data_IF_244291001574
#
_entry.id   IF_244291001574
#
_cell.length_a   1.000
_cell.length_b   1.000
_cell.length_c   1.000
_cell.angle_alpha   90.00
_cell.angle_beta   90.00
_cell.angle_gamma   90.00
#
_symmetry.space_group_name_H-M   'P 1'
#
loop_
_entity.id
_entity.type
_entity.pdbx_description
1 polymer ?
#
# COMPACT_ATOMS: atom_id res chain seq x y z
N UNK A 1 -11.21 -18.07 35.52
CA UNK A 1 -10.18 -18.40 34.06
C UNK A 1 -11.03 -17.60 33.33
N UNK A 2 -11.72 -16.17 33.30
CA UNK A 2 -12.09 -15.89 32.22
C UNK A 2 -11.88 -16.06 30.76
N UNK A 3 -12.52 -17.31 29.98
CA UNK A 3 -12.78 -17.08 28.55
C UNK A 3 -13.41 -15.87 27.78
N UNK A 4 -12.47 -14.42 27.81
CA UNK A 4 -13.13 -13.76 27.14
C UNK A 4 -13.49 -14.19 25.72
N UNK A 5 -14.85 -14.17 25.74
CA UNK A 5 -15.21 -14.43 23.91
C UNK A 5 -14.37 -13.24 23.31
N UNK A 6 -13.90 -13.58 22.44
CA UNK A 6 -12.95 -13.03 21.56
C UNK A 6 -13.56 -12.68 20.49
N UNK A 7 -14.30 -12.12 20.60
CA UNK A 7 -15.29 -11.41 19.66
C UNK A 7 -14.48 -10.66 18.28
N UNK A 8 -14.97 -11.47 16.88
CA UNK A 8 -13.80 -10.42 15.80
C UNK A 8 -15.08 -10.32 15.15
N UNK A 9 -14.89 -8.80 14.74
CA UNK A 9 -15.65 -8.42 13.59
C UNK A 9 -14.87 -8.55 12.19
N UNK A 10 -15.81 -8.93 11.23
CA UNK A 10 -15.02 -9.04 9.69
C UNK A 10 -15.04 -7.74 8.85
N UNK A 11 -14.11 -7.64 8.08
CA UNK A 11 -14.36 -6.22 7.21
C UNK A 11 -13.55 -7.91 5.50
N UNK A 12 -14.60 -7.06 4.67
CA UNK A 12 -14.35 -7.71 3.54
C UNK A 12 -13.82 -7.02 2.85
N UNK A 13 -13.10 -6.88 2.17
CA UNK A 13 -11.97 -5.51 1.84
C UNK A 13 -10.86 -6.23 0.33
N UNK A 14 -10.30 -5.40 -0.75
CA UNK A 14 -9.30 -5.30 -1.62
C UNK A 14 -10.76 -6.35 -2.99
N UNK A 15 -11.99 -5.66 -3.14
CA UNK A 15 -13.26 -6.00 -3.36
C UNK A 15 -12.62 -6.17 -4.90
N UNK A 16 -12.46 -7.11 -6.36
CA UNK A 16 -13.09 -7.05 -7.47
C UNK A 16 -14.11 -5.90 -8.08
N UNK A 17 -13.93 -5.05 -8.92
CA UNK A 17 -14.72 -4.67 -9.65
C UNK A 17 -15.52 -5.23 -10.46
N UNK A 18 -15.19 -6.49 -11.08
CA UNK A 18 -16.08 -7.26 -11.61
C UNK A 18 -16.11 -8.93 -11.15
N UNK A 19 -16.90 -9.76 -10.79
CA UNK A 19 -17.17 -10.45 -10.33
C UNK A 19 -16.47 -12.13 -11.04
N UNK A 20 -15.20 -12.31 -11.49
CA UNK A 20 -14.80 -12.80 -12.41
C UNK A 20 -14.15 -14.44 -11.19
N UNK A 21 -13.58 -14.54 -10.75
CA UNK A 21 -13.28 -15.41 -10.03
C UNK A 21 -13.54 -16.24 -8.64
N UNK A 22 -14.94 -16.50 -8.79
CA UNK A 22 -16.42 -16.42 -7.47
C UNK A 22 -16.03 -18.01 -7.02
N UNK A 23 -15.24 -18.90 -8.10
CA UNK A 23 -14.92 -19.74 -7.36
C UNK A 23 -14.13 -20.38 -6.67
N UNK A 24 -13.04 -19.60 -6.67
CA UNK A 24 -11.61 -19.73 -6.28
C UNK A 24 -11.73 -18.73 -4.72
N UNK A 25 -12.81 -17.89 -4.62
CA UNK A 25 -12.94 -16.95 -3.57
C UNK A 25 -11.77 -15.90 -3.97
N UNK A 26 -11.38 -15.28 -4.89
CA UNK A 26 -10.65 -14.27 -4.93
C UNK A 26 -11.16 -12.73 -5.29
N UNK A 27 -12.41 -13.57 -5.47
CA UNK A 27 -13.29 -11.35 -5.47
C UNK A 27 -12.89 -10.39 -4.47
N UNK A 28 -12.43 -11.10 -3.45
CA UNK A 28 -12.09 -10.34 -2.31
C UNK A 28 -11.32 -10.96 -1.22
N UNK A 29 -11.14 -10.25 -0.17
CA UNK A 29 -10.81 -11.13 1.07
C UNK A 29 -11.28 -10.76 2.35
N UNK A 30 -11.53 -11.45 3.95
CA UNK A 30 -11.59 -11.31 4.81
C UNK A 30 -10.84 -10.39 5.55
N UNK A 31 -10.76 -9.79 6.60
CA UNK A 31 -10.03 -9.35 7.39
C UNK A 31 -10.59 -8.73 8.49
N UNK A 32 -10.19 -9.61 9.65
CA UNK A 32 -10.91 -9.69 10.66
C UNK A 32 -10.02 -8.95 11.86
N UNK A 33 -10.70 -8.07 12.59
CA UNK A 33 -10.12 -6.94 13.77
C UNK A 33 -11.06 -7.58 14.56
N UNK A 34 -10.33 -7.78 16.22
CA UNK A 34 -10.52 -8.30 17.43
C UNK A 34 -11.48 -6.98 18.07
N UNK A 35 -12.86 -7.22 18.40
CA UNK A 35 -12.77 -6.05 19.69
C UNK A 35 -12.17 -5.05 20.84
N UNK A 36 -11.37 -6.33 21.24
CA UNK A 36 -10.44 -5.37 21.69
C UNK A 36 -9.17 -4.85 21.55
N UNK A 37 -9.10 -4.84 20.14
CA UNK A 37 -7.93 -4.38 19.48
C UNK A 37 -9.11 -2.78 19.35
N UNK A 38 -10.44 -3.07 18.35
CA UNK A 38 -10.80 -1.71 18.54
C UNK A 38 -11.08 -0.67 19.39
N UNK A 39 -11.78 -1.55 20.61
CA UNK A 39 -11.43 -0.73 21.35
C UNK A 39 -10.02 0.01 21.87
N UNK A 40 -9.08 -0.50 22.17
CA UNK A 40 -7.87 0.20 22.42
C UNK A 40 -7.30 0.97 21.35
N UNK A 41 -7.58 0.66 20.21
CA UNK A 41 -7.42 1.73 19.29
C UNK A 41 -8.87 3.49 19.23
N UNK A 42 -9.74 2.80 20.10
CA UNK A 42 -10.45 3.50 20.11
C UNK A 42 -10.37 5.03 21.25
N UNK A 43 -9.70 4.25 22.38
CA UNK A 43 -9.21 5.14 23.36
C UNK A 43 -7.88 5.47 23.76
N UNK A 44 -7.01 5.08 22.62
CA UNK A 44 -5.97 6.01 22.46
C UNK A 44 -5.67 7.23 21.78
N UNK A 45 -4.41 7.76 21.78
CA UNK A 45 -4.50 9.38 21.72
C UNK A 45 -3.92 9.11 20.61
N UNK A 46 -4.65 9.90 19.11
CA UNK A 46 -3.70 9.29 18.35
C UNK A 46 -3.35 10.69 17.43
N UNK A 47 -2.07 10.59 16.66
CA UNK A 47 -1.61 9.18 16.11
C UNK A 47 -0.27 8.81 17.56
N UNK A 48 -1.10 7.35 17.73
CA UNK A 48 0.03 7.08 18.78
C UNK A 48 1.13 7.09 18.81
N UNK A 49 1.75 6.49 17.87
CA UNK A 49 3.56 6.09 17.49
C UNK A 49 3.98 6.96 16.61
N UNK A 50 3.59 8.19 16.28
CA UNK A 50 4.42 8.85 15.37
C UNK A 50 5.15 9.69 15.89
N UNK A 51 6.44 9.70 15.72
CA UNK A 51 7.96 10.18 16.12
C UNK A 51 7.94 11.76 15.59
N UNK A 52 7.43 12.87 16.67
CA UNK A 52 7.40 14.19 16.07
C UNK A 52 7.60 15.01 14.56
N UNK A 53 6.69 15.06 13.74
CA UNK A 53 7.13 15.18 12.40
C UNK A 53 7.35 16.64 12.82
N UNK A 54 8.23 16.90 11.59
CA UNK A 54 8.81 18.50 11.10
C UNK A 54 7.95 18.79 9.49
N UNK A 55 7.18 20.03 9.68
CA UNK A 55 6.37 20.07 8.93
C UNK A 55 6.92 21.37 7.92
N UNK A 56 7.08 21.53 6.83
CA UNK A 56 7.43 22.83 6.18
C UNK A 56 6.26 24.17 6.79
N UNK A 57 6.66 25.33 6.92
CA UNK A 57 5.87 26.36 7.04
C UNK A 57 5.12 26.75 6.00
N UNK A 58 5.32 26.16 4.83
CA UNK A 58 4.15 26.72 3.88
C UNK A 58 3.15 25.49 4.03
N UNK A 59 3.10 24.50 4.53
CA UNK A 59 2.29 23.44 4.53
C UNK A 59 1.17 23.23 5.87
N UNK A 60 0.12 23.89 5.79
CA UNK A 60 -1.07 23.41 6.70
C UNK A 60 -1.35 22.57 7.08
N UNK A 61 -1.20 21.96 8.64
CA UNK A 61 -1.09 21.01 8.93
C UNK A 61 -2.49 21.01 10.15
N UNK A 62 -3.83 20.35 10.00
CA UNK A 62 -5.04 20.34 10.83
C UNK A 62 -5.22 18.89 11.59
N UNK A 63 -5.06 18.52 12.77
CA UNK A 63 -4.88 17.33 13.41
C UNK A 63 -6.33 17.18 14.03
N UNK A 64 -6.98 15.74 14.72
CA UNK A 64 -8.23 16.15 15.19
C UNK A 64 -9.30 15.87 14.64
N UNK A 65 -9.07 15.95 13.10
CA UNK A 65 -10.35 15.54 12.48
C UNK A 65 -11.55 14.57 12.15
N UNK A 66 -12.50 14.84 12.92
CA UNK A 66 -13.03 13.37 13.09
C UNK A 66 -13.60 13.21 11.47
N UNK A 67 -14.00 11.64 11.51
CA UNK A 67 -14.18 10.34 10.88
C UNK A 67 -15.62 11.61 9.99
N UNK A 68 -16.36 11.97 10.15
CA UNK A 68 -17.27 12.33 9.77
C UNK A 68 -17.34 14.12 9.48
N UNK A 69 -16.61 14.70 9.95
CA UNK A 69 -15.79 16.12 8.89
C UNK A 69 -15.13 15.82 8.04
N UNK A 70 -14.57 14.67 7.49
CA UNK A 70 -13.69 14.53 6.66
C UNK A 70 -14.90 13.90 5.66
N UNK A 71 -15.70 13.16 5.79
CA UNK A 71 -16.81 12.54 5.16
C UNK A 71 -17.67 14.18 3.69
N UNK A 72 -18.41 14.95 5.21
CA UNK A 72 -18.59 16.68 4.87
C UNK A 72 -18.02 17.28 3.86
N UNK A 73 -16.62 17.12 4.37
CA UNK A 73 -15.51 17.63 3.43
C UNK A 73 -15.40 17.53 1.80
N UNK A 74 -15.27 15.73 1.61
CA UNK A 74 -15.49 15.26 0.28
C UNK A 74 -16.93 15.46 -0.48
N UNK A 75 -17.87 15.77 0.73
CA UNK A 75 -19.47 15.73 -0.09
C UNK A 75 -19.50 17.67 -0.72
N UNK A 76 -18.86 18.11 0.18
CA UNK A 76 -18.74 19.49 -0.20
C UNK A 76 -17.92 20.12 -1.49
N UNK A 77 -17.07 19.20 -1.95
CA UNK A 77 -16.05 19.55 -2.53
C UNK A 77 -16.71 18.28 -4.49
N UNK A 78 -18.22 17.71 -4.09
CA UNK A 78 -18.52 17.04 -5.24
C UNK A 78 -17.95 15.51 -5.34
N UNK A 79 -17.49 15.38 -4.17
CA UNK A 79 -16.59 13.60 -5.09
C UNK A 79 -18.02 12.83 -4.23
N UNK A 80 -19.08 12.78 -4.58
CA UNK A 80 -20.31 12.24 -4.29
C UNK A 80 -19.99 11.04 -5.74
N UNK A 81 -19.42 9.53 -5.34
CA UNK A 81 -19.62 8.50 -6.56
C UNK A 81 -21.39 8.31 -6.80
N UNK A 82 -22.01 8.85 -7.68
CA UNK A 82 -23.54 8.26 -7.64
C UNK A 82 -23.63 7.12 -8.34
N UNK A 83 -24.21 6.39 -7.52
CA UNK A 83 -24.70 5.06 -7.33
C UNK A 83 -25.01 4.80 -8.87
N UNK A 84 -25.31 5.45 -9.80
CA UNK A 84 -25.40 5.07 -10.73
C UNK A 84 -24.67 5.02 -11.92
N UNK A 85 -23.09 5.62 -11.60
CA UNK A 85 -22.10 5.30 -12.34
C UNK A 85 -21.56 3.57 -12.65
N UNK A 86 -21.78 3.32 -11.00
CA UNK A 86 -21.22 2.05 -10.56
C UNK A 86 -22.11 0.87 -10.42
N UNK A 87 -23.49 1.23 -10.50
CA UNK A 87 -24.34 0.16 -10.11
C UNK A 87 -25.73 0.26 -11.42
N UNK A 88 -25.10 0.12 -12.32
CA UNK A 88 -26.66 -0.17 -13.62
C UNK A 88 -26.42 -1.40 -13.36
N UNK A 89 -27.22 -2.24 -12.20
CA UNK A 89 -27.46 -3.33 -12.51
C UNK A 89 -26.10 -4.21 -12.04
N UNK A 90 -24.85 -4.02 -12.38
CA UNK A 90 -24.24 -5.35 -13.11
C UNK A 90 -22.75 -5.75 -11.76
N UNK A 91 -22.71 -4.82 -10.71
CA UNK A 91 -21.54 -4.85 -9.73
C UNK A 91 -22.58 -5.06 -8.47
N UNK A 92 -23.02 -6.28 -8.01
CA UNK A 92 -23.98 -5.62 -6.05
C UNK A 92 -22.68 -5.44 -5.27
N UNK A 93 -21.51 -5.92 -5.60
CA UNK A 93 -20.53 -5.49 -4.53
C UNK A 93 -19.42 -4.41 -4.28
N UNK A 94 -19.65 -3.60 -4.59
CA UNK A 94 -19.66 -2.64 -4.59
C UNK A 94 -20.25 -1.50 -3.58
N UNK A 95 -19.64 -1.17 -2.44
CA UNK A 95 -20.43 -0.14 -1.06
C UNK A 95 -20.08 1.17 -1.39
N UNK A 96 -21.39 1.67 -1.68
CA UNK A 96 -20.58 3.46 -1.88
C UNK A 96 -19.73 3.73 -0.95
N UNK A 97 -19.11 4.40 -1.37
CA UNK A 97 -17.72 5.44 -0.80
C UNK A 97 -17.82 6.62 -1.16
N UNK A 98 -17.67 7.76 -0.56
CA UNK A 98 -18.17 9.48 -0.98
C UNK A 98 -16.53 9.67 -1.46
N UNK A 99 -15.45 9.16 -1.05
CA UNK A 99 -14.15 9.00 -1.39
C UNK A 99 -13.47 7.61 -2.03
N UNK A 100 -13.20 6.86 -2.90
CA UNK A 100 -13.02 5.81 -3.06
C UNK A 100 -11.96 5.28 -2.86
N UNK A 101 -11.58 4.23 -2.02
CA UNK A 101 -9.74 3.82 -2.03
C UNK A 101 -9.88 2.72 -1.97
N UNK A 102 -8.50 1.55 -2.06
CA UNK A 102 -8.04 0.79 -2.55
C UNK A 102 -8.58 -0.63 -1.67
N UNK A 103 -9.30 -0.30 -0.36
CA UNK A 103 -9.73 -1.52 0.29
C UNK A 103 -11.25 -1.77 0.22
N UNK A 104 -11.90 -0.55 0.05
CA UNK A 104 -13.40 -0.18 0.14
C UNK A 104 -13.96 0.03 1.56
N UNK A 105 -15.47 0.16 1.40
CA UNK A 105 -15.82 1.07 2.82
C UNK A 105 -16.16 0.10 3.73
N UNK A 106 -15.82 -0.88 3.61
CA UNK A 106 -15.40 -1.55 4.87
C UNK A 106 -14.19 -1.18 6.38
N UNK A 107 -13.23 -0.54 5.26
CA UNK A 107 -11.99 0.18 6.29
C UNK A 107 -12.99 1.84 6.68
N UNK A 108 -14.03 2.10 5.68
CA UNK A 108 -14.56 3.31 6.58
C UNK A 108 -15.43 3.15 7.58
N UNK A 109 -15.77 2.11 7.60
CA UNK A 109 -16.38 1.75 8.76
C UNK A 109 -15.73 0.96 9.89
N UNK A 110 -14.95 0.32 9.59
CA UNK A 110 -13.81 0.56 10.76
C UNK A 110 -13.13 1.32 11.01
N UNK A 111 -12.93 2.61 10.55
CA UNK A 111 -12.47 4.16 11.29
C UNK A 111 -13.32 4.26 11.51
N UNK A 112 -14.44 4.82 11.15
CA UNK A 112 -15.80 5.10 12.16
C UNK A 112 -16.28 4.68 13.59
N UNK A 113 -16.11 3.05 12.85
CA UNK A 113 -15.91 2.25 14.66
C UNK A 113 -15.37 2.97 15.67
N UNK A 114 -13.57 2.98 15.26
CA UNK A 114 -12.76 3.25 16.47
C UNK A 114 -13.05 4.70 16.33
N UNK A 115 -13.50 5.70 15.67
CA UNK A 115 -13.77 6.81 16.02
C UNK A 115 -12.32 7.58 16.04
N UNK A 116 -11.36 7.04 15.03
CA UNK A 116 -9.81 7.66 15.08
C UNK A 116 -9.87 8.78 14.02
N UNK A 117 -9.60 10.03 14.77
CA UNK A 117 -9.39 11.33 14.37
C UNK A 117 -8.52 11.36 12.91
N UNK A 118 -8.61 12.16 11.55
CA UNK A 118 -7.91 12.39 10.60
C UNK A 118 -6.64 13.53 10.94
N UNK A 119 -5.25 13.88 10.32
CA UNK A 119 -4.67 14.63 9.97
C UNK A 119 -5.13 15.23 8.63
N UNK A 120 -5.32 16.51 8.60
CA UNK A 120 -5.26 16.83 7.31
C UNK A 120 -4.05 18.07 6.93
N UNK A 121 -3.47 17.59 5.56
CA UNK A 121 -1.99 18.31 5.14
C UNK A 121 -2.39 18.85 3.75
N UNK A 122 -2.21 20.11 4.03
CA UNK A 122 -2.50 21.39 3.14
C UNK A 122 -1.76 21.94 2.60
N UNK A 123 -1.21 21.36 1.16
CA UNK A 123 -0.06 22.32 0.18
C UNK A 123 -0.21 23.17 -0.53
N UNK A 124 -0.31 24.90 -0.36
CA UNK A 124 -1.05 25.71 -1.10
C UNK A 124 -0.95 26.02 -2.50
N UNK A 125 -1.54 26.37 -3.65
CA UNK A 125 -0.70 26.25 -5.22
C UNK A 125 -0.11 26.85 -4.95
N UNK A 126 0.99 26.65 -6.31
CA UNK A 126 2.46 27.59 -6.41
C UNK A 126 3.33 27.19 -5.28
N UNK A 127 4.07 25.97 -4.70
CA UNK A 127 4.50 25.73 -3.53
C UNK A 127 5.76 24.88 -3.82
N UNK A 128 6.79 24.50 -3.76
CA UNK A 128 7.65 23.39 -4.36
C UNK A 128 8.11 23.54 -3.04
N UNK A 129 8.48 22.38 -2.00
CA UNK A 129 8.76 21.76 -1.04
C UNK A 129 10.29 21.35 -1.41
N UNK A 130 11.25 21.11 -1.44
CA UNK A 130 12.30 20.50 -1.68
C UNK A 130 12.67 19.05 -1.01
N UNK A 131 12.91 19.57 0.22
CA UNK A 131 13.32 18.45 1.38
C UNK A 131 12.04 17.83 1.65
N UNK A 132 11.90 16.12 1.80
CA UNK A 132 10.84 15.33 1.97
C UNK A 132 10.55 15.70 3.29
N UNK A 133 9.18 15.17 3.85
CA UNK A 133 8.14 15.38 4.95
C UNK A 133 8.17 14.24 5.25
N UNK A 134 8.57 13.99 6.39
CA UNK A 134 8.75 12.50 7.25
C UNK A 134 7.71 12.25 8.23
N UNK A 135 7.15 11.45 7.81
CA UNK A 135 6.04 10.50 9.09
C UNK A 135 6.59 9.52 9.44
N UNK A 136 7.12 9.74 10.18
CA UNK A 136 8.42 8.09 11.09
C UNK A 136 6.81 7.11 12.45
N UNK A 137 6.89 6.20 12.28
CA UNK A 137 5.87 5.83 12.95
C UNK A 137 6.88 4.78 13.42
N UNK A 138 6.65 4.56 14.91
CA UNK A 138 7.88 3.47 16.13
C UNK A 138 6.80 2.63 17.03
N UNK A 139 6.56 1.39 16.48
CA UNK A 139 5.48 0.69 17.27
C UNK A 139 5.96 -0.52 18.53
N UNK A 140 6.15 -0.44 19.56
CA UNK A 140 5.84 -1.59 20.57
C UNK A 140 5.37 -2.93 20.36
N UNK A 141 5.59 -3.70 21.31
CA UNK A 141 5.01 -4.88 21.29
C UNK A 141 3.89 -4.70 21.77
N UNK A 142 2.53 -5.53 21.10
CA UNK A 142 1.26 -5.38 21.19
C UNK A 142 0.41 -3.79 20.84
N UNK A 143 1.38 -2.69 19.95
CA UNK A 143 1.07 -2.05 19.62
C UNK A 143 -0.08 -1.85 18.73
N UNK A 144 -1.76 -1.33 18.85
CA UNK A 144 -2.96 -1.16 18.23
C UNK A 144 -3.45 0.23 17.67
N UNK A 145 -3.22 0.15 16.37
CA UNK A 145 -2.89 1.95 15.76
C UNK A 145 -3.50 1.87 14.29
N UNK A 146 -4.45 3.03 14.07
CA UNK A 146 -4.92 3.31 12.72
C UNK A 146 -4.52 4.84 12.52
N UNK A 147 -3.82 5.17 11.82
CA UNK A 147 -3.07 6.73 11.31
C UNK A 147 -4.63 6.68 10.12
N UNK A 148 -4.59 7.66 9.94
CA UNK A 148 -5.97 8.61 8.98
C UNK A 148 -5.39 9.80 8.70
N UNK A 149 -5.17 9.85 7.01
CA UNK A 149 -4.14 11.30 6.98
C UNK A 149 -5.04 11.66 5.27
N UNK A 150 -5.41 12.99 4.92
CA UNK A 150 -6.16 13.51 3.96
C UNK A 150 -4.77 14.82 3.65
N UNK A 151 -3.93 14.10 2.20
CA UNK A 151 -3.26 14.87 1.29
C UNK A 151 -3.96 15.80 0.50
N UNK A 152 -3.83 17.31 0.37
CA UNK A 152 -4.41 18.27 -0.63
C UNK A 152 -2.94 18.57 -0.74
N UNK A 153 -2.86 18.28 -2.23
CA UNK A 153 -1.38 19.26 -2.98
C UNK A 153 -2.37 20.68 -3.82
N UNK A 154 -1.94 21.60 -3.66
CA UNK A 154 -2.45 22.74 -4.51
C UNK A 154 -2.26 22.89 -5.74
N UNK A 155 -2.78 23.45 -7.06
CA UNK A 155 -2.08 23.91 -8.16
C UNK A 155 -0.80 24.19 -8.12
N UNK A 156 0.24 23.25 -9.02
CA UNK A 156 1.02 23.76 -9.62
C UNK A 156 2.59 23.87 -8.57
N UNK A 157 2.06 22.79 -7.32
CA UNK A 157 2.78 22.88 -6.08
C UNK A 157 3.65 21.23 -6.21
N UNK A 158 4.36 20.97 -5.44
CA UNK A 158 5.18 20.14 -5.82
C UNK A 158 5.90 19.45 -4.56
N UNK A 159 5.61 17.64 -4.03
CA UNK A 159 6.42 17.91 -2.37
C UNK A 159 6.59 16.06 -2.45
N UNK A 160 7.36 15.92 -2.03
CA UNK A 160 7.84 14.53 -1.59
C UNK A 160 7.52 14.26 0.02
N UNK A 161 6.63 13.05 0.45
CA UNK A 161 6.39 12.71 1.63
C UNK A 161 6.40 11.14 2.02
N UNK A 162 7.26 11.12 3.07
CA UNK A 162 7.64 9.58 3.14
C UNK A 162 7.37 9.76 4.30
N UNK A 163 6.71 8.22 4.47
CA UNK A 163 5.33 7.32 5.42
C UNK A 163 6.79 6.51 6.05
N UNK A 164 7.24 6.16 7.13
CA UNK A 164 8.35 5.10 7.58
C UNK A 164 7.41 4.30 8.63
N UNK A 165 7.40 3.08 8.79
CA UNK A 165 6.75 2.24 10.15
C UNK A 165 7.85 1.54 10.06
N UNK A 166 8.20 1.24 11.75
CA UNK A 166 9.43 0.42 12.31
C UNK A 166 8.97 -0.09 13.39
N UNK A 167 9.10 -0.61 14.44
CA UNK A 167 9.27 -1.44 15.13
C UNK A 167 10.32 -0.68 16.80
N UNK A 168 9.87 -0.59 17.49
CA UNK A 168 10.82 -0.73 19.09
C UNK A 168 11.75 -2.22 19.09
N UNK A 169 13.21 -2.27 19.53
CA UNK A 169 13.92 -3.37 19.36
C UNK A 169 13.28 -4.31 20.48
N UNK A 170 13.13 -4.87 19.58
CA UNK A 170 12.24 -6.69 20.55
C UNK A 170 10.75 -6.41 20.31
N UNK A 171 10.26 -5.93 19.62
CA UNK A 171 8.94 -5.36 19.59
C UNK A 171 7.91 -6.89 18.96
N UNK A 172 7.54 -7.71 19.01
CA UNK A 172 7.02 -9.00 18.34
C UNK A 172 5.65 -8.87 17.60
N UNK A 173 4.57 -8.58 18.43
CA UNK A 173 3.60 -8.32 17.58
C UNK A 173 3.01 -7.23 17.54
N UNK A 174 1.07 -7.22 16.71
CA UNK A 174 0.73 -5.48 16.63
C UNK A 174 -0.39 -5.49 15.65
N UNK A 175 -0.95 -4.49 16.07
CA UNK A 175 -2.18 -4.26 14.54
C UNK A 175 -1.70 -3.00 14.53
N UNK A 176 -1.04 -2.31 12.80
CA UNK A 176 -0.86 -0.99 12.21
C UNK A 176 -1.69 -1.19 11.29
N UNK A 177 -2.24 0.07 10.97
CA UNK A 177 -3.26 0.18 9.66
C UNK A 177 -3.11 1.65 9.42
N UNK A 178 -2.96 2.07 8.15
CA UNK A 178 -2.66 3.26 7.21
C UNK A 178 -4.41 3.55 6.91
N UNK A 179 -4.77 4.75 6.75
CA UNK A 179 -5.72 5.25 5.63
C UNK A 179 -5.46 5.94 5.09
N UNK A 180 -5.12 6.53 3.67
CA UNK A 180 -4.48 7.60 3.05
C UNK A 180 -5.56 8.29 2.23
N UNK A 181 -5.87 9.54 2.11
CA UNK A 181 -6.24 9.75 0.77
C UNK A 181 -5.54 11.46 0.21
N UNK A 182 -5.78 11.02 -0.87
CA UNK A 182 -4.62 12.48 -1.88
C UNK A 182 -5.96 13.35 -2.61
N UNK A 183 -5.45 14.32 -2.72
CA UNK A 183 -5.71 15.11 -3.88
C UNK A 183 -4.87 16.19 -4.65
N UNK A 184 -5.00 16.21 -5.64
CA UNK A 184 -3.51 16.56 -6.21
C UNK A 184 -4.42 17.50 -7.35
N UNK A 185 -4.28 19.04 -7.34
CA UNK A 185 -4.52 20.32 -7.73
C UNK A 185 -4.20 20.08 -9.36
N UNK A 186 -4.60 20.90 -9.94
CA UNK A 186 -3.66 20.83 -11.68
C UNK A 186 -2.57 21.05 -11.43
N UNK A 187 -1.72 20.11 -12.45
CA UNK A 187 0.17 20.66 -12.50
C UNK A 187 0.52 20.17 -11.27
N UNK A 188 0.01 19.68 -10.10
CA UNK A 188 0.15 19.37 -9.04
C UNK A 188 1.26 17.93 -9.03
N UNK A 189 2.16 18.27 -8.19
CA UNK A 189 3.22 16.97 -8.31
C UNK A 189 3.57 16.46 -6.79
N UNK A 190 3.23 14.84 -6.79
CA UNK A 190 3.57 14.34 -5.34
C UNK A 190 4.11 12.74 -5.21
N UNK A 191 5.14 12.80 -4.75
CA UNK A 191 5.95 11.49 -4.57
C UNK A 191 5.21 11.01 -2.87
N UNK A 192 4.90 10.09 -3.01
CA UNK A 192 4.31 9.42 -1.83
C UNK A 192 4.90 7.97 -1.80
N UNK A 193 6.42 7.87 -0.48
CA UNK A 193 6.91 7.17 -0.25
C UNK A 193 6.04 6.19 0.75
N UNK A 194 5.75 4.85 1.10
CA UNK A 194 5.52 4.27 2.27
C UNK A 194 6.39 3.03 2.22
N UNK A 195 6.72 2.83 3.52
CA UNK A 195 8.14 1.72 3.91
C UNK A 195 7.61 1.40 5.27
N UNK A 196 7.10 0.21 5.22
CA UNK A 196 6.93 -0.91 6.28
C UNK A 196 8.07 -2.04 6.76
N UNK A 197 8.52 -2.08 7.95
CA UNK A 197 9.40 -2.75 8.57
C UNK A 197 9.04 -3.63 9.59
N UNK A 198 7.97 -3.66 9.79
CA UNK A 198 7.15 -4.42 11.06
C UNK A 198 7.14 -5.49 11.22
N UNK A 199 7.29 -5.67 12.38
CA UNK A 199 7.38 -7.66 12.90
C UNK A 199 6.70 -8.57 12.84
N UNK A 200 7.38 -9.97 12.05
CA UNK A 200 6.44 -10.81 11.25
C UNK A 200 5.01 -11.17 12.13
N UNK A 201 4.21 -10.98 13.20
CA UNK A 201 3.26 -10.88 14.01
C UNK A 201 2.81 -9.87 14.07
N UNK A 202 2.65 -8.77 13.03
CA UNK A 202 1.85 -7.69 12.93
C UNK A 202 0.60 -8.26 11.78
N UNK A 203 -0.71 -7.65 11.92
CA UNK A 203 -1.44 -7.65 10.96
C UNK A 203 -1.56 -6.30 10.42
N UNK A 204 -0.64 -5.97 9.25
CA UNK A 204 -0.91 -4.19 8.88
C UNK A 204 -1.78 -4.16 7.87
N UNK A 205 -2.57 -3.46 7.47
CA UNK A 205 -2.74 -2.52 6.27
C UNK A 205 -2.74 -1.56 5.43
N UNK A 206 -2.91 -1.08 4.59
CA UNK A 206 -2.50 -0.10 4.07
C UNK A 206 -3.98 0.44 3.08
N UNK A 207 -4.80 1.22 3.07
CA UNK A 207 -6.25 1.43 2.30
C UNK A 207 -5.43 3.14 2.00
N UNK A 208 -5.37 3.07 0.72
CA UNK A 208 -4.91 4.33 0.08
C UNK A 208 -6.49 4.91 -1.38
N UNK A 209 -7.36 5.90 -1.21
CA UNK A 209 -7.46 6.81 -1.85
C UNK A 209 -6.94 7.70 -2.97
N UNK A 210 -7.22 7.84 -4.38
CA UNK A 210 -6.58 9.52 -4.65
C UNK A 210 -7.27 10.06 -6.23
N UNK A 211 -7.43 11.02 -5.65
CA UNK A 211 -7.90 12.13 -7.20
C UNK A 211 -7.32 13.19 -7.50
N UNK A 212 -6.89 12.60 -8.98
CA UNK A 212 -6.06 13.66 -9.87
C UNK A 212 -6.39 14.43 -11.13
N UNK A 213 -6.13 15.70 -10.92
CA UNK A 213 -7.09 17.03 -12.00
C UNK A 213 -5.63 17.01 -12.92
N UNK A 214 -5.88 17.89 -13.64
CA UNK A 214 -5.38 17.92 -15.10
C UNK A 214 -3.84 18.11 -15.04
N UNK A 215 -3.05 17.13 -15.45
CA UNK A 215 -1.97 17.44 -15.91
C UNK A 215 -0.69 17.15 -14.44
N UNK A 216 -2.10 16.30 -13.44
CA UNK A 216 -1.07 16.40 -12.23
C UNK A 216 -0.39 14.94 -12.11
N UNK A 217 0.79 15.11 -11.37
CA UNK A 217 1.90 13.36 -11.56
C UNK A 217 1.65 12.81 -10.19
N UNK A 218 1.16 11.57 -9.81
CA UNK A 218 1.34 11.04 -8.90
C UNK A 218 2.36 9.99 -8.75
N UNK A 219 3.40 10.19 -7.87
CA UNK A 219 4.42 9.01 -8.07
C UNK A 219 4.32 8.11 -6.52
N UNK A 220 3.85 6.66 -6.66
CA UNK A 220 3.50 6.06 -5.29
C UNK A 220 4.60 4.76 -5.25
N UNK A 221 5.52 5.07 -4.15
CA UNK A 221 6.73 4.21 -3.37
C UNK A 221 5.89 3.00 -2.51
N UNK A 222 5.95 2.05 -2.32
CA UNK A 222 5.56 1.03 -1.71
C UNK A 222 6.02 0.22 -1.03
N UNK A 223 6.80 -0.48 0.08
CA UNK A 223 7.36 -0.84 0.54
C UNK A 223 7.37 -1.90 1.38
N UNK A 224 6.83 -3.26 1.67
CA UNK A 224 6.01 -4.18 2.36
C UNK A 224 6.90 -5.06 2.71
N UNK A 225 7.80 -4.87 3.94
CA UNK A 225 8.72 -5.98 3.76
C UNK A 225 8.69 -7.00 5.05
N UNK A 226 7.46 -6.48 5.97
CA UNK A 226 6.87 -7.31 7.16
C UNK A 226 5.93 -8.08 7.56
N UNK A 227 5.16 -8.55 8.72
CA UNK A 227 4.19 -8.77 9.00
C UNK A 227 3.59 -10.50 8.49
N UNK A 228 2.72 -10.46 9.61
CA UNK A 228 1.93 -11.78 9.45
C UNK A 228 1.19 -12.02 8.43
N UNK A 229 0.00 -11.04 8.37
CA UNK A 229 -0.91 -10.28 7.35
C UNK A 229 -0.63 -9.02 7.10
N UNK A 230 -0.46 -9.05 5.51
CA UNK A 230 -0.30 -7.87 4.79
C UNK A 230 -1.68 -7.63 4.05
N UNK A 231 -2.65 -6.44 4.07
CA UNK A 231 -3.22 -5.72 3.00
C UNK A 231 -3.55 -4.40 2.34
N UNK A 232 -3.09 -4.45 1.15
CA UNK A 232 -2.74 -3.61 0.52
C UNK A 232 -3.51 -2.98 -0.64
N UNK A 233 -4.41 -1.45 -0.73
CA UNK A 233 -5.69 -1.32 -1.20
C UNK A 233 -5.18 -0.22 -1.21
N UNK A 234 -4.96 0.23 -3.23
CA UNK A 234 -5.02 1.25 -3.64
C UNK A 234 -5.91 1.78 -4.79
N UNK A 235 -6.73 2.53 -4.59
CA UNK A 235 -7.54 3.10 -5.57
C UNK A 235 -7.17 4.65 -6.43
N UNK A 236 -7.35 5.02 -7.49
CA UNK A 236 -6.85 5.61 -8.10
C UNK A 236 -7.62 6.60 -9.20
N UNK A 237 -8.25 8.00 -9.04
CA UNK A 237 -8.92 8.98 -9.70
C UNK A 237 -8.49 9.38 -10.55
N UNK A 238 -8.34 9.00 -11.40
CA UNK A 238 -7.49 9.57 -13.06
C UNK A 238 -8.77 10.77 -13.37
N UNK A 239 -9.07 11.95 -12.82
CA UNK A 239 -10.36 12.62 -13.70
C UNK A 239 -9.53 13.93 -14.64
N UNK A 240 -8.93 14.11 -14.34
CA UNK A 240 -8.05 15.20 -15.39
C UNK A 240 -7.46 14.54 -16.58
N UNK A 241 -7.56 15.60 -17.68
CA UNK A 241 -6.94 15.50 -18.75
C UNK A 241 -5.09 15.47 -18.40
N UNK A 242 -4.61 14.63 -19.36
CA UNK A 242 -2.64 14.40 -18.85
C UNK A 242 -1.98 13.86 -18.05
N UNK A 243 -3.66 13.91 -17.06
CA UNK A 243 -3.14 12.99 -15.34
C UNK A 243 -2.25 12.16 -15.64
N UNK A 244 -1.21 11.53 -14.69
CA UNK A 244 -0.60 10.90 -14.54
C UNK A 244 0.07 10.16 -13.45
N UNK A 245 -0.31 9.22 -13.12
CA UNK A 245 0.14 7.77 -11.96
C UNK A 245 0.97 7.16 -12.52
N UNK A 246 2.00 6.85 -11.38
CA UNK A 246 3.46 5.80 -11.72
C UNK A 246 3.20 5.06 -9.80
N UNK A 247 2.86 3.59 -9.68
CA UNK A 247 3.43 3.02 -8.75
C UNK A 247 4.42 1.68 -8.95
N UNK A 248 5.05 2.13 -8.00
CA UNK A 248 6.20 1.06 -7.22
C UNK A 248 6.25 0.04 -6.45
N UNK A 249 5.48 -0.93 -6.29
CA UNK A 249 5.35 -1.61 -5.02
C UNK A 249 6.65 -2.71 -4.98
N UNK A 250 7.13 -2.78 -4.00
CA UNK A 250 7.87 -4.13 -3.73
C UNK A 250 7.54 -4.47 -2.29
N UNK A 251 7.51 -6.24 -2.46
CA UNK A 251 7.25 -6.90 -0.66
C UNK A 251 7.72 -8.04 -1.03
N UNK A 252 8.17 -8.52 0.64
CA UNK A 252 8.66 -9.96 0.73
C UNK A 252 7.65 -10.74 1.19
N UNK A 253 7.03 -11.89 1.36
CA UNK A 253 6.23 -12.31 1.72
C UNK A 253 7.06 -13.35 2.46
N UNK A 254 6.74 -13.90 3.23
CA UNK A 254 8.42 -15.18 4.55
C UNK A 254 7.26 -15.79 5.68
N UNK A 255 7.51 -16.72 6.02
CA UNK A 255 7.15 -17.50 7.11
C UNK A 255 6.06 -17.92 7.12
N UNK A 256 5.10 -18.24 6.10
CA UNK A 256 3.93 -18.19 6.09
C UNK A 256 2.70 -17.28 6.03
N UNK A 257 3.48 -16.11 5.62
CA UNK A 257 2.56 -14.78 5.77
C UNK A 257 1.41 -14.76 4.39
N UNK A 258 0.66 -14.18 4.57
CA UNK A 258 -0.53 -13.42 3.76
C UNK A 258 0.10 -11.63 3.33
N UNK A 259 0.13 -11.92 2.09
CA UNK A 259 -0.25 -10.71 1.28
C UNK A 259 -1.18 -10.15 0.36
N UNK A 260 -2.24 -9.80 0.93
CA UNK A 260 -3.23 -9.69 -0.18
C UNK A 260 -3.62 -8.29 -0.81
N UNK A 261 -3.58 -8.09 -2.46
CA UNK A 261 -3.00 -6.41 -2.58
C UNK A 261 -4.20 -6.02 -3.96
N UNK A 262 -4.58 -5.04 -3.64
CA UNK A 262 -5.71 -4.40 -4.90
C UNK A 262 -5.33 -3.18 -4.99
N UNK A 263 -5.15 -3.09 -6.16
CA UNK A 263 -4.93 -2.04 -7.23
C UNK A 263 -5.81 -1.49 -8.01
N UNK A 264 -6.06 -0.15 -8.61
CA UNK A 264 -7.40 -0.01 -9.09
C UNK A 264 -7.03 1.82 -9.46
N UNK A 265 -6.86 1.68 -10.93
CA UNK A 265 -6.27 2.83 -11.40
C UNK A 265 -7.57 3.19 -12.64
N UNK A 266 -8.28 4.19 -12.69
CA UNK A 266 -9.85 4.52 -13.18
C UNK A 266 -8.99 5.88 -13.83
N UNK A 267 -9.53 5.60 -15.02
CA UNK A 267 -8.57 6.50 -16.54
C UNK A 267 -10.53 6.84 -16.66
N UNK A 268 -10.34 8.21 -16.11
CA UNK A 268 -12.13 9.12 -17.08
C UNK A 268 -11.16 10.09 -17.88
N UNK A 269 -9.78 10.97 -17.39
CA UNK A 269 -9.40 12.19 -18.23
C UNK A 269 -8.86 11.24 -19.66
N UNK A 270 -8.33 12.37 -20.55
CA UNK A 270 -7.76 12.19 -21.95
C UNK A 270 -6.86 12.27 -21.49
N UNK A 271 -5.42 11.01 -22.41
CA UNK A 271 -4.49 10.77 -22.69
C UNK A 271 -3.86 11.13 -21.23
N UNK A 272 -4.13 10.41 -20.51
CA UNK A 272 -3.88 10.10 -18.51
C UNK A 272 -3.23 8.84 -18.89
N UNK A 273 -1.95 8.58 -18.01
CA UNK A 273 -1.02 7.37 -17.94
C UNK A 273 -1.04 7.13 -16.94
N UNK A 274 -0.99 5.67 -16.70
CA UNK A 274 -0.69 4.63 -15.01
C UNK A 274 0.15 3.73 -15.83
N UNK A 275 0.73 3.87 -14.85
CA UNK A 275 1.81 2.82 -15.02
C UNK A 275 2.42 2.13 -12.92
N UNK A 276 1.67 1.02 -13.19
CA UNK A 276 2.14 -0.42 -12.06
C UNK A 276 3.27 -1.26 -12.33
N UNK A 277 3.99 -1.26 -11.31
CA UNK A 277 5.29 -2.29 -11.11
C UNK A 277 4.96 -3.31 -9.61
N UNK A 278 4.97 -4.30 -9.69
CA UNK A 278 4.95 -4.89 -8.70
C UNK A 278 6.32 -5.76 -8.66
N UNK A 279 6.86 -5.44 -7.89
CA UNK A 279 8.58 -6.40 -7.64
C UNK A 279 8.19 -7.63 -5.71
N UNK A 280 7.87 -8.64 -6.14
CA UNK A 280 7.66 -9.52 -4.82
C UNK A 280 8.55 -10.39 -4.87
N UNK A 281 9.09 -11.00 -4.01
CA UNK A 281 9.63 -12.12 -3.18
C UNK A 281 9.29 -13.25 -2.12
N UNK A 282 8.77 -14.36 -2.46
CA UNK A 282 7.91 -15.34 -1.97
C UNK A 282 8.89 -16.46 -1.46
N UNK A 283 8.79 -16.20 0.46
CA UNK A 283 9.34 -17.41 0.62
C UNK A 283 8.36 -18.66 1.06
N UNK A 284 9.30 -19.99 1.91
CA UNK A 284 8.19 -20.55 2.52
C UNK A 284 7.09 -20.67 2.92
N UNK A 285 5.96 -21.10 2.45
CA UNK A 285 4.44 -21.05 3.17
C UNK A 285 4.12 -20.15 2.79
N UNK A 286 3.88 -18.70 2.05
CA UNK A 286 3.74 -17.56 1.79
C UNK A 286 2.44 -17.60 0.77
N UNK A 287 1.59 -16.72 0.85
CA UNK A 287 0.35 -16.89 0.00
C UNK A 287 0.92 -15.34 -0.56
N UNK A 288 -0.10 -14.97 -1.45
CA UNK A 288 -0.24 -13.78 -2.20
C UNK A 288 -1.21 -13.93 -2.91
N UNK A 289 -2.33 -12.80 -2.91
CA UNK A 289 -3.22 -12.77 -4.52
C UNK A 289 -3.47 -11.32 -4.68
N UNK A 290 -2.82 -10.92 -5.84
CA UNK A 290 -2.82 -9.47 -6.20
C UNK A 290 -4.11 -9.09 -6.96
N UNK A 291 -4.88 -7.98 -7.15
CA UNK A 291 -5.59 -7.66 -8.11
C UNK A 291 -5.39 -6.59 -8.59
N UNK A 292 -4.94 -6.21 -10.07
CA UNK A 292 -4.58 -5.27 -10.54
C UNK A 292 -5.91 -4.68 -11.90
N UNK A 293 -6.00 -3.32 -11.63
CA UNK A 293 -6.99 -3.07 -12.16
C UNK A 293 -6.85 -2.18 -13.83
N UNK A 294 -7.03 -2.08 -14.90
CA UNK A 294 -6.60 -0.59 -15.39
C UNK A 294 -8.14 -0.77 -16.04
N UNK A 295 -9.24 0.29 -15.31
CA UNK A 295 -10.19 0.73 -15.57
C UNK A 295 -10.26 2.32 -16.99
N UNK A 296 -10.63 1.80 -18.12
CA UNK A 296 -10.40 2.88 -19.00
C UNK A 296 -12.21 3.25 -19.16
N UNK A 297 -12.91 4.52 -18.46
CA UNK A 297 -14.09 4.78 -18.38
C UNK A 297 -14.10 5.73 -19.86
N UNK A 298 -15.69 5.72 -20.16
CA UNK A 298 -15.98 6.50 -21.27
C UNK A 298 -15.39 7.64 -21.11
N UNK A 299 -15.15 8.63 -22.75
CA UNK A 299 -14.70 10.08 -22.57
C UNK A 299 -12.73 9.70 -21.88
N UNK A 300 -12.49 8.59 -21.91
CA UNK A 300 -10.48 8.75 -21.31
C UNK A 300 -9.78 8.24 -22.91
N UNK A 301 -10.22 9.27 -23.94
CA UNK A 301 -9.61 9.05 -25.04
C UNK A 301 -8.45 9.43 -25.24
N UNK A 302 -7.11 8.08 -25.71
CA UNK A 302 -5.90 8.10 -25.38
C UNK A 302 -4.94 7.25 -24.58
N UNK A 303 -5.72 7.63 -23.47
CA UNK A 303 -5.22 6.65 -21.89
C UNK A 303 -4.42 5.87 -22.41
N UNK A 304 -3.46 5.45 -21.68
CA UNK A 304 -2.36 4.50 -21.70
C UNK A 304 -2.28 3.83 -20.40
N UNK A 305 -2.45 2.70 -20.28
CA UNK A 305 -2.34 1.96 -18.67
C UNK A 305 -1.21 0.62 -19.19
N UNK A 306 -0.02 0.90 -17.91
CA UNK A 306 0.54 -0.43 -17.86
C UNK A 306 1.03 -1.24 -16.99
N UNK A 307 0.83 -2.46 -16.63
CA UNK A 307 0.70 -3.25 -15.56
C UNK A 307 2.09 -4.25 -15.79
N UNK A 308 2.57 -4.41 -14.57
CA UNK A 308 4.13 -5.41 -14.65
C UNK A 308 4.24 -5.90 -13.37
N UNK A 309 3.93 -6.97 -13.18
CA UNK A 309 4.26 -8.04 -11.98
C UNK A 309 5.38 -8.70 -12.09
N UNK A 310 6.62 -8.66 -11.30
CA UNK A 310 7.39 -10.01 -11.17
C UNK A 310 7.76 -10.37 -10.31
N UNK A 311 7.48 -11.67 -9.68
CA UNK A 311 7.35 -12.64 -8.69
C UNK A 311 8.18 -13.49 -8.64
N UNK A 312 9.47 -13.31 -7.36
CA UNK A 312 10.43 -14.69 -6.94
C UNK A 312 9.72 -15.64 -5.92
N UNK A 313 9.69 -16.41 -6.28
CA UNK A 313 9.37 -17.75 -5.51
C UNK A 313 10.40 -18.44 -5.30
N UNK A 314 11.08 -18.43 -3.95
CA UNK A 314 12.41 -18.66 -3.72
C UNK A 314 12.01 -19.97 -2.55
N UNK A 315 10.69 -20.10 -1.96
CA UNK A 315 9.94 -20.84 -0.93
C UNK A 315 9.33 -22.31 -1.47
N UNK A 316 9.55 -23.13 -0.37
CA UNK A 316 8.35 -24.37 -0.56
C UNK A 316 6.57 -24.02 -0.65
N UNK A 317 5.99 -24.81 -0.54
CA UNK A 317 4.21 -24.30 -0.15
C UNK A 317 4.13 -23.20 -0.56
N UNK A 318 4.33 -22.07 -1.94
CA UNK A 318 4.64 -20.76 -1.92
C UNK A 318 3.23 -20.73 -3.22
N UNK A 319 2.03 -19.95 -2.70
CA UNK A 319 0.84 -19.85 -3.22
C UNK A 319 1.04 -18.23 -4.00
N UNK A 320 0.71 -18.35 -5.19
CA UNK A 320 1.37 -17.19 -6.18
C UNK A 320 -0.15 -16.82 -6.69
N UNK A 321 -1.13 -15.68 -6.66
CA UNK A 321 -2.67 -15.96 -7.51
C UNK A 321 -2.17 -14.15 -8.18
N UNK A 322 -2.32 -14.14 -9.09
CA UNK A 322 -2.35 -12.82 -9.97
C UNK A 322 -3.68 -12.56 -10.59
N UNK A 323 -3.97 -11.57 -10.62
CA UNK A 323 -5.66 -11.42 -11.47
C UNK A 323 -5.72 -9.76 -11.66
N UNK A 324 -5.40 -9.92 -12.84
CA UNK A 324 -4.69 -8.73 -13.54
C UNK A 324 -6.47 -8.42 -14.54
N UNK A 325 -6.82 -7.16 -14.07
CA UNK A 325 -8.14 -6.79 -14.80
C UNK A 325 -7.88 -5.64 -15.90
N UNK A 326 -8.33 -5.44 -17.19
CA UNK A 326 -8.59 -4.38 -17.98
C UNK A 326 -9.77 -4.44 -18.28
N UNK A 327 -10.26 -3.18 -18.27
CA UNK A 327 -11.59 -2.95 -18.00
C UNK A 327 -12.11 -1.64 -19.22
N UNK A 328 -12.59 -1.66 -20.31
CA UNK A 328 -12.48 -1.00 -21.11
C UNK A 328 -14.12 -0.52 -21.69
N UNK A 329 -14.40 1.46 -21.49
CA UNK A 329 -15.67 1.56 -22.26
C UNK A 329 -15.63 2.62 -23.05
N UNK A 330 -13.82 2.52 -23.67
CA UNK A 330 -13.10 3.56 -24.48
C UNK A 330 -12.60 3.00 -25.16
N UNK A 331 -12.98 2.90 -27.08
CA UNK A 331 -12.30 2.31 -27.56
C UNK A 331 -11.06 2.53 -27.56
N UNK A 332 -10.42 4.06 -27.42
CA UNK A 332 -9.04 4.52 -28.34
C UNK A 332 -7.88 4.89 -26.80
N UNK A 333 -7.86 3.41 -26.69
CA UNK A 333 -6.88 3.35 -25.24
C UNK A 333 -5.97 2.13 -25.52
N UNK A 334 -5.14 2.23 -24.81
CA UNK A 334 -3.98 1.30 -24.81
C UNK A 334 -3.87 0.35 -23.17
N UNK A 335 -4.19 -0.57 -22.96
CA UNK A 335 -4.11 -1.39 -21.81
C UNK A 335 -2.92 -2.10 -21.93
N UNK A 336 -1.82 -2.63 -21.17
CA UNK A 336 -1.19 -3.37 -21.15
C UNK A 336 -0.92 -3.82 -20.15
N UNK A 337 -0.99 -5.71 -19.86
CA UNK A 337 -0.28 -6.35 -18.74
C UNK A 337 1.06 -7.25 -18.82
N UNK A 338 1.76 -7.43 -18.02
CA UNK A 338 2.59 -8.55 -17.92
C UNK A 338 2.81 -9.11 -16.78
N UNK A 339 2.84 -10.54 -16.47
CA UNK A 339 3.40 -10.96 -15.48
C UNK A 339 4.42 -12.18 -15.24
N UNK A 340 4.91 -12.00 -14.09
CA UNK A 340 6.53 -13.40 -14.32
C UNK A 340 6.69 -13.58 -13.36
N UNK A 341 6.55 -15.01 -13.08
CA UNK A 341 6.30 -15.58 -11.87
C UNK A 341 7.62 -16.72 -12.07
N UNK A 342 8.74 -16.53 -11.12
CA UNK A 342 10.26 -17.29 -11.24
C UNK A 342 10.55 -17.75 -10.44
N UNK A 343 11.04 -19.02 -10.17
CA UNK A 343 12.11 -19.65 -9.44
C UNK A 343 13.42 -19.71 -10.06
N UNK A 344 14.44 -19.57 -8.93
CA UNK A 344 15.83 -19.64 -9.31
C UNK A 344 16.01 -21.07 -9.68
N UNK A 345 16.56 -21.23 -11.19
CA UNK A 345 16.95 -22.38 -11.98
C UNK A 345 17.67 -23.20 -11.40
N UNK A 346 18.07 -24.65 -11.61
CA UNK A 346 19.18 -24.92 -11.01
C UNK A 346 20.16 -25.31 -11.80
N UNK A 347 20.06 -24.69 -12.92
CA UNK A 347 21.51 -24.24 -13.62
C UNK A 347 22.10 -23.10 -13.58
N UNK A 348 21.36 -21.91 -12.90
CA UNK A 348 21.37 -20.45 -12.32
C UNK A 348 22.58 -21.00 -11.46
N UNK A 349 22.21 -21.85 -10.40
CA UNK A 349 22.51 -21.92 -8.94
C UNK A 349 23.76 -22.57 -9.61
N UNK A 350 23.66 -23.71 -9.99
CA UNK A 350 24.96 -24.35 -10.21
C UNK A 350 26.20 -23.38 -11.31
N UNK A 351 25.53 -22.50 -11.87
CA UNK A 351 26.37 -21.52 -12.86
C UNK A 351 26.90 -20.69 -11.32
N UNK A 352 26.64 -20.35 -10.36
CA UNK A 352 27.04 -19.41 -9.61
C UNK A 352 27.67 -20.35 -8.71
N UNK A 353 27.78 -21.22 -7.79
CA UNK A 353 28.37 -22.26 -7.35
C UNK A 353 29.39 -22.25 -8.10
N UNK A 354 29.73 -22.54 -9.75
CA UNK A 354 31.33 -22.35 -10.16
C UNK A 354 31.88 -21.47 -10.08
N UNK A 355 30.99 -20.36 -9.95
CA UNK A 355 32.24 -19.50 -9.61
C UNK A 355 32.76 -18.66 -8.15
N UNK A 356 32.02 -19.62 -7.25
CA UNK A 356 32.10 -19.88 -6.35
C UNK A 356 31.38 -19.30 -4.83
N UNK A 357 29.93 -18.60 -5.66
CA UNK A 357 28.71 -18.38 -5.32
C UNK A 357 27.82 -19.50 -4.25
N UNK A 358 28.12 -19.84 -3.10
CA UNK A 358 26.97 -20.72 -2.44
C UNK A 358 25.84 -20.39 -2.61
N UNK A 359 24.84 -21.65 -2.93
CA UNK A 359 23.37 -21.71 -2.88
C UNK A 359 22.70 -20.68 -2.19
N UNK A 360 22.72 -19.90 -0.80
CA UNK A 360 22.63 -19.38 0.51
C UNK A 360 23.01 -18.03 -0.35
N UNK A 361 24.31 -17.59 -0.51
CA UNK A 361 24.39 -16.07 -1.34
C UNK A 361 23.89 -16.32 -2.51
N UNK A 362 23.69 -16.78 -3.76
CA UNK A 362 22.79 -16.67 -4.43
C UNK A 362 21.48 -16.01 -4.55
N UNK A 363 20.90 -16.86 -3.30
CA UNK A 363 19.25 -16.54 -3.26
C UNK A 363 19.37 -14.79 -2.65
N UNK A 364 20.13 -14.78 -1.75
CA UNK A 364 20.27 -13.75 -1.19
C UNK A 364 20.45 -12.21 -2.33
N UNK A 365 21.42 -12.92 -3.26
CA UNK A 365 21.78 -11.82 -4.28
C UNK A 365 20.44 -11.47 -5.05
N UNK A 366 19.93 -12.70 -5.58
CA UNK A 366 18.52 -12.74 -6.14
C UNK A 366 17.73 -11.99 -5.32
N UNK A 367 17.19 -11.88 -4.34
CA UNK A 367 16.28 -11.33 -3.36
C UNK A 367 16.46 -9.67 -3.23
N UNK A 368 18.23 -9.57 -3.30
CA UNK A 368 18.57 -8.03 -2.99
C UNK A 368 17.98 -7.79 -4.53
N UNK A 369 18.69 -7.96 -5.32
CA UNK A 369 18.30 -7.53 -6.74
C UNK A 369 16.71 -7.39 -7.36
N UNK A 370 15.89 -8.18 -7.03
CA UNK A 370 14.50 -7.75 -6.69
C UNK A 370 14.00 -6.65 -6.39
N UNK A 371 14.55 -6.21 -4.82
CA UNK A 371 13.93 -5.87 -3.79
C UNK A 371 14.48 -4.18 -4.29
N UNK A 372 15.88 -4.08 -4.39
CA UNK A 372 15.82 -2.93 -5.05
C UNK A 372 15.98 -2.26 -5.76
N UNK A 373 14.95 -2.78 -6.81
CA UNK A 373 14.05 -2.27 -7.71
C UNK A 373 13.12 -0.88 -7.34
N UNK A 374 12.83 -1.65 -6.04
CA UNK A 374 11.94 -0.32 -5.60
C UNK A 374 12.62 0.43 -4.27
N UNK A 375 13.46 0.08 -3.50
CA UNK A 375 14.48 0.47 -2.75
C UNK A 375 15.33 1.98 -3.23
N UNK A 376 15.70 1.89 -4.07
CA UNK A 376 16.64 2.74 -4.79
C UNK A 376 15.74 3.98 -4.98
N UNK A 377 14.41 4.17 -4.89
CA UNK A 377 13.07 5.00 -5.39
C UNK A 377 12.91 5.83 -4.12
N UNK A 378 13.93 5.11 -2.94
CA UNK A 378 13.59 6.18 -1.77
C UNK A 378 14.85 6.89 -1.99
N UNK A 379 14.50 7.95 -1.94
CA UNK A 379 15.56 8.97 -1.48
C UNK A 379 16.25 9.17 -0.32
N UNK A 380 15.84 9.00 0.64
CA UNK A 380 16.45 9.15 2.47
C UNK A 380 17.43 7.65 2.53
N UNK A 381 19.00 8.19 2.54
CA UNK A 381 19.58 6.63 2.53
C UNK A 381 19.63 6.37 3.91
N UNK A 382 19.38 6.92 4.76
CA UNK A 382 18.83 5.77 6.16
C UNK A 382 17.96 4.60 6.32
N UNK A 383 16.60 5.39 5.36
CA UNK A 383 15.75 4.81 5.24
C UNK A 383 15.53 3.56 4.20
N UNK A 384 16.38 3.81 2.89
CA UNK A 384 17.52 2.53 2.45
C UNK A 384 17.73 1.39 3.39
N UNK A 385 18.55 2.11 3.67
CA UNK A 385 19.41 1.29 4.63
C UNK A 385 18.90 0.22 5.61
N UNK A 386 17.41 0.73 6.41
CA UNK A 386 16.99 0.44 7.50
C UNK A 386 16.11 -1.33 6.52
N UNK A 387 15.65 -0.73 5.48
CA UNK A 387 14.72 -1.11 4.25
C UNK A 387 15.62 -2.57 4.51
N UNK A 388 16.94 -2.41 3.80
CA UNK A 388 18.10 -3.34 3.29
C UNK A 388 18.71 -4.08 4.42
N UNK A 389 18.49 -3.48 5.41
CA UNK A 389 19.30 -4.54 6.75
C UNK A 389 18.24 -4.88 7.10
N UNK A 390 16.42 -4.96 6.77
CA UNK A 390 15.30 -5.96 7.72
C UNK A 390 15.07 -6.81 6.28
N UNK A 391 15.22 -6.86 4.85
CA UNK A 391 15.62 -7.55 3.96
C UNK A 391 16.47 -9.16 4.35
N UNK A 392 17.76 -8.23 5.00
CA UNK A 392 18.81 -9.44 5.63
C UNK A 392 18.40 -9.79 6.95
N UNK A 393 17.93 -9.08 8.26
CA UNK A 393 17.05 -9.92 8.94
C UNK A 393 16.17 -11.39 8.61
N UNK A 394 15.43 -11.38 7.61
CA UNK A 394 14.17 -12.13 7.06
C UNK A 394 14.92 -13.50 7.00
N UNK A 395 16.40 -13.06 6.21
CA UNK A 395 17.35 -13.72 5.52
C UNK A 395 18.43 -15.05 6.50
N UNK A 396 18.82 -14.08 7.17
CA UNK A 396 19.55 -14.52 8.19
C UNK A 396 19.14 -15.69 8.97
N UNK A 397 17.30 -15.58 9.52
CA UNK A 397 16.97 -16.51 10.41
C UNK A 397 17.14 -15.85 12.02
N UNK A 398 17.30 -14.57 11.71
CA UNK A 398 17.95 -13.68 13.06
C UNK A 398 16.60 -13.51 13.92
N UNK A 399 16.49 -13.87 14.87
CA UNK A 399 15.06 -14.30 15.98
C UNK A 399 14.80 -12.96 16.90
N UNK A 400 15.74 -11.62 16.33
CA UNK A 400 15.71 -10.56 16.47
C UNK A 400 16.61 -10.04 18.05
N UNK A 401 16.90 -11.13 18.88
CA UNK A 401 18.21 -10.97 19.66
C UNK A 401 19.47 -10.86 19.29
N UNK A 402 19.29 -9.54 19.24
CA UNK A 402 21.14 -8.66 18.54
C UNK A 402 22.42 -9.06 19.33
N UNK A 403 22.22 -9.90 20.28
CA UNK A 403 23.63 -10.21 20.76
C UNK A 403 23.90 -11.36 20.78
N UNK A 404 23.42 -12.21 19.75
CA UNK A 404 23.88 -13.39 19.58
C UNK A 404 23.92 -13.10 17.46
N UNK A 405 24.08 -12.17 16.91
CA UNK A 405 24.00 -12.04 15.67
C UNK A 405 25.29 -12.48 15.39
N UNK A 406 26.16 -12.88 14.46
CA UNK A 406 27.47 -13.29 13.55
C UNK A 406 27.56 -11.54 13.17
N UNK A 407 27.16 -11.22 13.04
CA UNK A 407 27.27 -9.59 11.70
C UNK A 407 27.73 -8.76 12.69
N UNK A 408 28.20 -8.36 13.65
CA UNK A 408 28.52 -7.23 14.64
C UNK A 408 28.45 -6.22 14.40
N UNK A 409 27.34 -5.35 13.40
CA UNK A 409 27.81 -4.31 13.27
C UNK A 409 26.25 -3.61 14.00
N UNK A 410 26.81 -2.74 14.84
CA UNK A 410 25.63 -1.76 15.68
C UNK A 410 25.33 -0.98 14.99
#
# INVERSE_FOLDING_TARGET
MDIKNDRKDTYTVNHLPVLTWYRDKLNDVEMEVSEATIEAIAKASHPAYLVKPQFPEEMKVTEGVSPAGLLKGYEAEGMEIKREEYVAGKYPMYQEQVFPTGMGADIDRLIVKTGVPARVMELPANTKIKDPVYLHYTYPTGAEDIDTTLIRIGEGSEITIIQYMDSEHGATNGFAGTQTRVILGRNAKLHLIKVQCLPSKFLYFNDMGSRLDENSEFTYTELSLGSEKSYLGTYIDQIGDESRFRADLGFVAAGGSLTDINYTDVFKGKKSEGVMRFNGVMLDGSYKASRETLDFRKGSVGADGDEEENILMLGRNVVNKAIPLILGEEEKVNGRHAASAGKISDEMLFYMETRGIDERAAREMMIRSNISRVTRLIPNGEIRAAADSYVDRIFSNCSGDCKACPSGSH
#
